data_IF_400743736242
#
_entry.id   IF_400743736242
#
_cell.length_a   1.000
_cell.length_b   1.000
_cell.length_c   1.000
_cell.angle_alpha   90.00
_cell.angle_beta   90.00
_cell.angle_gamma   90.00
#
_symmetry.space_group_name_H-M   'P 1'
#
loop_
_entity.id
_entity.type
_entity.pdbx_description
1 polymer ?
#
# COMPACT_ATOMS: atom_id res chain seq x y z
N UNK A 1 -18.19 12.18 15.22
CA UNK A 1 -18.71 10.76 15.07
C UNK A 1 -18.72 10.14 16.36
N UNK A 2 -20.03 9.32 16.17
CA UNK A 2 -20.18 8.28 17.82
C UNK A 2 -19.12 7.56 18.55
N UNK A 3 -18.50 7.78 19.32
CA UNK A 3 -17.46 7.07 20.35
C UNK A 3 -17.91 5.09 20.09
N UNK A 4 -18.93 5.13 20.06
CA UNK A 4 -19.18 3.33 19.77
C UNK A 4 -18.60 2.89 18.65
N UNK A 5 -19.29 3.76 17.56
CA UNK A 5 -18.36 3.42 16.15
C UNK A 5 -17.35 3.75 16.19
N UNK A 6 -16.36 4.42 16.62
CA UNK A 6 -14.92 4.53 16.57
C UNK A 6 -14.49 3.08 17.33
N UNK A 7 -15.18 3.17 18.48
CA UNK A 7 -14.35 1.62 18.93
C UNK A 7 -14.77 0.15 18.42
N UNK A 8 -15.63 0.00 17.65
CA UNK A 8 -15.59 -1.09 16.64
C UNK A 8 -14.61 -0.46 15.61
N UNK A 9 -14.18 0.43 14.80
CA UNK A 9 -13.76 0.47 14.65
C UNK A 9 -11.95 0.29 15.14
N UNK A 10 -11.68 0.56 16.01
CA UNK A 10 -10.17 0.26 17.00
C UNK A 10 -10.33 -1.03 17.15
N UNK A 11 -11.60 -1.70 17.31
CA UNK A 11 -11.60 -3.24 17.56
C UNK A 11 -11.16 -4.12 16.18
N UNK A 12 -11.66 -3.45 15.02
CA UNK A 12 -11.37 -4.37 14.14
C UNK A 12 -9.79 -4.19 13.53
N UNK A 13 -9.43 -3.13 14.07
CA UNK A 13 -7.87 -2.64 13.69
C UNK A 13 -6.84 -3.49 14.52
N UNK A 14 -7.28 -3.84 15.45
CA UNK A 14 -6.30 -4.36 16.88
C UNK A 14 -6.45 -5.98 16.76
N UNK A 15 -7.66 -6.82 16.32
CA UNK A 15 -8.49 -7.92 16.28
C UNK A 15 -8.26 -8.30 14.99
N UNK A 16 -8.38 -7.50 14.05
CA UNK A 16 -8.75 -8.26 12.57
C UNK A 16 -7.38 -7.85 11.55
N UNK A 17 -7.32 -6.25 11.80
CA UNK A 17 -6.09 -5.63 10.92
C UNK A 17 -4.73 -6.50 11.74
N UNK A 18 -4.15 -6.14 13.17
CA UNK A 18 -2.80 -7.00 13.14
C UNK A 18 -3.49 -8.23 13.71
N UNK A 19 -4.52 -8.68 14.35
CA UNK A 19 -4.65 -10.16 15.23
C UNK A 19 -3.25 -10.12 16.17
N UNK A 20 -3.79 -9.13 17.52
CA UNK A 20 -2.84 -8.92 18.41
C UNK A 20 -3.10 -10.17 19.15
N UNK A 21 -1.61 -10.78 19.60
CA UNK A 21 -1.40 -12.07 20.23
C UNK A 21 -1.14 -11.66 21.58
N UNK A 22 -1.54 -12.58 22.28
CA UNK A 22 -1.34 -12.60 23.77
C UNK A 22 0.19 -12.99 24.22
N UNK A 23 0.41 -11.58 24.82
CA UNK A 23 1.57 -11.72 25.40
C UNK A 23 2.75 -10.66 24.53
N UNK A 24 2.43 -10.46 23.14
CA UNK A 24 2.93 -9.68 22.31
C UNK A 24 3.19 -8.14 22.61
N UNK A 25 4.36 -7.80 21.91
CA UNK A 25 4.47 -6.59 21.99
C UNK A 25 3.62 -5.55 20.49
N UNK A 26 3.70 -4.29 20.69
CA UNK A 26 2.49 -3.67 19.86
C UNK A 26 2.94 -2.11 19.69
N UNK A 27 3.54 -1.56 18.61
CA UNK A 27 4.00 -0.33 18.00
C UNK A 27 2.88 0.36 17.44
N UNK A 28 2.21 1.03 17.42
CA UNK A 28 1.65 2.22 16.95
C UNK A 28 1.94 3.14 16.40
N UNK A 29 2.50 3.71 15.14
CA UNK A 29 2.76 4.76 14.54
C UNK A 29 1.44 5.82 14.61
N UNK A 30 1.31 6.35 14.90
CA UNK A 30 0.23 7.60 14.33
C UNK A 30 0.71 9.31 14.43
N UNK A 31 -0.19 10.26 13.48
CA UNK A 31 0.12 11.47 13.67
C UNK A 31 -0.72 11.65 15.00
N UNK A 32 -0.54 13.53 14.83
CA UNK A 32 -1.00 14.26 16.46
C UNK A 32 -2.53 14.18 16.33
N UNK A 33 -3.40 14.03 15.22
CA UNK A 33 -4.76 14.64 14.46
C UNK A 33 -5.36 14.01 15.96
N UNK A 34 -5.49 12.52 15.82
CA UNK A 34 -6.44 12.09 16.70
C UNK A 34 -6.28 11.03 17.79
N UNK A 35 -5.35 11.63 18.82
CA UNK A 35 -5.01 11.10 20.25
C UNK A 35 -5.82 10.25 20.72
N UNK A 36 -7.21 10.41 20.96
CA UNK A 36 -8.40 10.14 21.53
C UNK A 36 -8.60 8.83 20.72
N UNK A 37 -8.52 8.40 19.81
CA UNK A 37 -8.97 7.57 18.56
C UNK A 37 -7.60 6.21 19.23
N UNK A 38 -6.54 6.92 19.07
CA UNK A 38 -5.27 6.01 19.03
C UNK A 38 -5.43 5.07 20.64
N UNK A 39 -5.93 6.05 21.30
CA UNK A 39 -6.20 5.63 22.68
C UNK A 39 -7.16 4.61 22.71
N UNK A 40 -8.43 4.10 21.92
CA UNK A 40 -9.06 3.56 21.60
C UNK A 40 -8.57 2.22 21.06
N UNK A 41 -7.13 2.41 20.05
CA UNK A 41 -6.70 1.39 19.80
C UNK A 41 -5.72 0.41 20.50
N UNK A 42 -5.29 1.40 21.49
CA UNK A 42 -4.32 1.11 23.00
C UNK A 42 -5.06 0.61 23.19
N UNK A 43 -6.50 0.54 24.01
CA UNK A 43 -7.26 -0.10 24.97
C UNK A 43 -7.53 -1.73 24.50
N UNK A 44 -8.08 -1.69 23.00
CA UNK A 44 -8.34 -3.14 22.61
C UNK A 44 -7.49 -4.12 22.42
N UNK A 45 -6.10 -3.05 22.04
CA UNK A 45 -4.55 -4.14 22.03
C UNK A 45 -4.48 -4.86 23.38
N UNK A 46 -4.67 -3.81 24.35
CA UNK A 46 -4.65 -4.31 26.07
C UNK A 46 -6.05 -5.53 26.44
N UNK A 47 -6.69 -4.91 25.56
CA UNK A 47 -7.80 -6.09 25.89
C UNK A 47 -7.74 -7.68 25.42
N UNK A 48 -6.94 -7.78 24.67
CA UNK A 48 -6.15 -8.58 23.70
C UNK A 48 -4.79 -9.32 23.97
N UNK A 49 -4.60 -9.01 25.21
CA UNK A 49 -4.05 -9.39 26.29
C UNK A 49 -2.30 -8.83 25.37
N UNK A 50 -2.06 -7.72 25.00
CA UNK A 50 -0.54 -7.39 24.50
C UNK A 50 -0.16 -7.10 25.63
N UNK A 51 1.61 -7.33 25.64
CA UNK A 51 2.20 -7.11 26.86
C UNK A 51 2.79 -5.78 26.96
N UNK A 52 2.80 -5.27 25.59
CA UNK A 52 3.26 -3.79 25.95
C UNK A 52 2.50 -2.71 24.14
N UNK A 53 2.34 -1.97 24.74
CA UNK A 53 1.97 -0.91 23.91
C UNK A 53 2.95 0.11 23.18
N UNK A 54 3.69 0.58 22.60
CA UNK A 54 4.27 1.90 22.40
C UNK A 54 3.54 2.52 21.14
N UNK A 55 3.45 3.66 21.55
CA UNK A 55 3.34 4.45 20.52
C UNK A 55 3.86 5.79 20.06
N UNK A 56 4.60 5.84 18.88
CA UNK A 56 5.30 6.84 17.89
C UNK A 56 4.57 7.59 17.28
N UNK A 57 4.63 8.91 18.15
CA UNK A 57 3.55 9.93 17.27
C UNK A 57 4.87 10.62 16.49
N UNK A 58 4.04 11.03 15.12
CA UNK A 58 4.78 11.71 13.90
C UNK A 58 3.91 13.08 14.11
N UNK A 59 4.60 13.90 12.95
CA UNK A 59 4.46 15.68 12.53
C UNK A 59 5.02 16.08 11.86
N UNK A 60 4.09 16.03 10.56
CA UNK A 60 5.07 15.97 9.25
C UNK A 60 6.02 17.82 9.42
N UNK A 61 5.21 19.34 10.20
CA UNK A 61 5.93 19.97 10.30
C UNK A 61 7.67 19.76 11.08
N UNK A 62 7.96 18.65 11.42
CA UNK A 62 8.92 18.82 12.54
C UNK A 62 9.65 18.18 11.48
N UNK A 63 9.24 17.20 10.32
CA UNK A 63 10.02 16.76 9.21
C UNK A 63 10.48 17.22 8.52
N UNK A 64 9.70 18.97 7.73
CA UNK A 64 10.04 19.64 7.16
C UNK A 64 11.30 20.77 8.00
N UNK A 65 10.93 21.03 9.36
CA UNK A 65 12.27 21.66 10.49
C UNK A 65 13.22 20.59 10.12
N UNK A 66 13.29 19.45 10.26
CA UNK A 66 14.66 18.46 10.06
C UNK A 66 15.43 18.86 8.77
N UNK A 67 14.43 18.43 7.62
CA UNK A 67 14.90 18.68 6.26
C UNK A 67 15.54 19.85 6.45
N UNK A 68 15.06 20.85 6.56
CA UNK A 68 15.85 22.30 6.70
C UNK A 68 16.51 22.40 6.90
N UNK A 69 17.05 22.14 8.52
CA UNK A 69 18.35 22.82 9.54
C UNK A 69 19.27 21.55 9.71
N UNK A 70 18.81 20.30 9.78
CA UNK A 70 19.93 19.30 9.76
C UNK A 70 20.82 19.46 8.24
N UNK A 71 22.39 18.92 8.00
CA UNK A 71 22.73 18.75 7.37
C UNK A 71 22.42 17.44 7.02
N UNK A 72 23.07 17.12 5.32
CA UNK A 72 22.87 15.71 4.66
C UNK A 72 23.76 14.89 5.94
N UNK A 73 24.76 14.87 5.94
CA UNK A 73 25.16 14.30 7.09
C UNK A 73 24.27 13.55 8.12
N UNK A 74 24.20 14.39 8.76
CA UNK A 74 23.29 14.14 10.05
C UNK A 74 21.97 13.91 9.68
N UNK A 75 21.13 13.86 8.43
CA UNK A 75 20.06 13.23 7.94
C UNK A 75 19.87 11.87 7.63
N UNK A 76 21.20 11.63 6.97
CA UNK A 76 21.79 9.86 6.27
C UNK A 76 22.15 9.57 7.52
N UNK A 77 22.59 9.83 8.73
CA UNK A 77 23.06 9.12 9.81
C UNK A 77 22.33 8.11 10.67
N UNK A 78 22.33 7.02 11.17
CA UNK A 78 21.35 6.01 11.88
C UNK A 78 21.82 6.03 12.88
N UNK A 79 21.01 7.06 14.33
CA UNK A 79 21.99 7.03 15.43
C UNK A 79 22.38 5.35 16.57
N UNK A 80 22.67 5.38 16.89
CA UNK A 80 22.73 4.01 18.12
C UNK A 80 21.35 3.85 18.44
N UNK A 81 20.80 4.84 18.80
CA UNK A 81 19.32 4.16 19.68
C UNK A 81 18.21 4.01 18.58
N UNK A 82 18.36 4.38 17.50
CA UNK A 82 17.13 4.09 16.31
C UNK A 82 17.78 2.65 15.45
N UNK A 83 19.42 2.63 15.47
CA UNK A 83 20.10 1.08 15.82
C UNK A 83 19.16 -0.24 16.50
N UNK A 84 19.35 0.29 17.72
CA UNK A 84 18.96 -0.48 18.90
C UNK A 84 17.57 -0.54 18.57
N UNK A 85 16.82 0.27 18.34
CA UNK A 85 15.45 0.01 18.15
C UNK A 85 15.07 -1.20 16.87
N UNK A 86 15.73 -0.89 15.88
CA UNK A 86 15.71 -1.86 14.72
C UNK A 86 16.34 -3.51 15.69
N UNK A 87 17.29 -3.56 15.65
CA UNK A 87 17.94 -4.90 16.38
C UNK A 87 16.25 -5.31 17.42
N UNK A 88 15.83 -4.28 18.63
CA UNK A 88 14.43 -4.82 19.46
C UNK A 88 13.59 -5.46 18.27
N UNK A 89 13.02 -4.80 17.35
CA UNK A 89 12.19 -5.68 16.21
C UNK A 89 12.41 -6.94 15.78
N UNK A 90 14.30 -6.85 15.40
CA UNK A 90 14.39 -8.25 15.25
C UNK A 90 14.58 -9.75 16.09
N UNK A 91 14.92 -8.87 17.72
CA UNK A 91 14.58 -9.62 18.72
C UNK A 91 12.86 -10.21 19.58
N UNK A 92 12.50 -9.49 19.28
CA UNK A 92 10.99 -9.59 19.60
C UNK A 92 9.67 -9.74 18.44
N UNK A 93 10.06 -9.34 17.30
CA UNK A 93 8.86 -9.95 16.23
C UNK A 93 7.65 -9.01 17.12
N UNK A 94 7.33 -7.65 17.15
CA UNK A 94 6.45 -6.58 17.39
C UNK A 94 5.45 -6.62 16.02
N UNK A 95 4.33 -6.83 16.45
CA UNK A 95 2.79 -6.27 15.63
C UNK A 95 3.26 -5.06 15.35
N UNK A 96 2.92 -4.16 14.17
CA UNK A 96 2.82 -2.94 13.71
C UNK A 96 1.43 -2.61 13.35
N UNK A 97 1.21 -1.14 13.63
CA UNK A 97 0.05 -0.37 13.48
C UNK A 97 0.36 0.65 12.81
N UNK A 98 -0.24 1.61 11.69
CA UNK A 98 -0.01 2.55 10.98
C UNK A 98 -1.18 2.79 10.74
N UNK A 99 -1.55 4.61 11.98
CA UNK A 99 -2.81 5.22 12.02
C UNK A 99 -2.17 6.56 11.06
N UNK A 100 -2.52 5.97 9.48
CA UNK A 100 -2.43 7.42 8.56
C UNK A 100 -3.44 8.33 8.65
N UNK A 101 -2.73 9.89 9.03
CA UNK A 101 -3.53 11.04 8.97
C UNK A 101 -3.07 12.28 8.23
N UNK A 102 -1.84 11.83 7.57
CA UNK A 102 -0.99 13.36 7.01
C UNK A 102 -1.96 13.71 6.15
N UNK A 103 -1.05 15.15 6.06
CA UNK A 103 -1.61 16.44 5.21
C UNK A 103 -1.13 16.18 3.80
N UNK A 104 -2.13 15.84 3.00
CA UNK A 104 -1.29 15.54 1.39
C UNK A 104 -0.62 16.38 0.88
N UNK A 105 -0.07 17.78 1.40
CA UNK A 105 0.57 19.30 0.91
C UNK A 105 1.69 19.02 2.19
N UNK A 106 1.78 18.27 3.22
CA UNK A 106 2.15 18.38 4.48
C UNK A 106 4.06 18.80 4.11
N UNK A 107 4.53 17.92 3.32
CA UNK A 107 5.62 17.89 2.97
C UNK A 107 6.29 19.04 1.74
N UNK A 108 5.12 19.77 1.26
CA UNK A 108 5.53 20.88 0.11
C UNK A 108 6.36 21.62 0.46
N UNK A 109 7.10 22.07 0.02
CA UNK A 109 7.96 23.04 -0.44
C UNK A 109 9.43 22.35 0.73
N UNK A 110 9.37 21.04 0.86
CA UNK A 110 10.31 20.17 1.45
C UNK A 110 11.61 20.23 0.35
N UNK A 111 12.84 20.32 0.89
CA UNK A 111 14.08 20.00 -0.13
C UNK A 111 13.94 18.69 -0.34
N UNK A 112 13.59 18.05 -1.41
CA UNK A 112 13.20 16.76 -2.19
C UNK A 112 14.64 16.06 -2.27
N UNK A 113 15.48 16.53 -3.05
CA UNK A 113 16.97 15.45 -3.40
C UNK A 113 17.32 15.46 -1.88
N UNK A 114 17.49 16.34 -1.13
CA UNK A 114 18.40 16.45 0.27
C UNK A 114 17.46 15.08 0.94
N UNK A 115 16.61 15.28 1.28
CA UNK A 115 15.29 13.96 1.23
C UNK A 115 15.35 12.49 0.82
N UNK A 116 15.14 12.50 -0.31
CA UNK A 116 15.85 11.40 -1.53
C UNK A 116 17.24 10.18 -0.75
N UNK A 117 17.89 11.56 -0.75
CA UNK A 117 19.63 11.25 -0.12
C UNK A 117 19.86 10.77 0.43
N UNK A 118 19.35 10.95 1.69
CA UNK A 118 19.42 10.55 3.36
C UNK A 118 18.53 9.35 3.26
N UNK A 119 17.66 9.08 2.91
CA UNK A 119 16.50 7.82 2.66
C UNK A 119 17.69 6.98 1.89
N UNK A 120 17.82 7.18 0.82
CA UNK A 120 19.02 6.32 0.03
C UNK A 120 20.21 5.70 1.06
N UNK A 121 20.94 6.85 1.87
CA UNK A 121 21.95 6.14 2.72
C UNK A 121 21.51 5.83 3.91
N UNK A 122 20.41 6.00 4.50
CA UNK A 122 19.69 5.01 5.26
C UNK A 122 19.33 3.53 4.97
N UNK A 123 18.79 3.61 3.82
CA UNK A 123 18.29 2.54 2.99
C UNK A 123 19.02 0.56 3.70
N UNK A 124 20.21 1.07 3.04
CA UNK A 124 21.60 -0.24 3.09
C UNK A 124 21.39 -0.94 4.72
N UNK A 125 21.56 0.48 5.76
CA UNK A 125 21.45 -0.49 7.29
C UNK A 125 19.75 -0.68 7.48
N UNK A 126 19.06 -0.21 6.77
CA UNK A 126 17.77 -0.06 7.54
C UNK A 126 17.15 -1.74 6.83
N UNK A 127 17.54 -1.64 5.66
CA UNK A 127 17.21 -3.16 4.90
C UNK A 127 18.09 -4.39 5.40
N UNK A 128 18.86 -4.21 5.93
CA UNK A 128 19.52 -5.63 7.00
C UNK A 128 19.08 -5.56 8.10
N UNK A 129 18.29 -4.76 8.76
CA UNK A 129 16.83 -5.72 9.58
C UNK A 129 15.53 -6.09 9.30
N UNK A 130 15.24 -5.03 8.10
CA UNK A 130 13.78 -5.18 7.17
C UNK A 130 14.00 -6.53 7.28
N UNK A 131 15.01 -7.58 6.20
CA UNK A 131 14.74 -8.84 5.49
C UNK A 131 15.56 -9.83 6.56
N UNK A 132 15.91 -9.52 7.83
CA UNK A 132 15.22 -10.47 9.02
C UNK A 132 13.82 -10.63 9.82
N UNK A 133 13.30 -9.45 9.40
CA UNK A 133 12.08 -9.63 10.23
C UNK A 133 10.73 -9.99 8.77
N UNK A 134 10.96 -9.64 7.83
CA UNK A 134 10.17 -9.78 6.43
C UNK A 134 8.96 -11.40 6.62
N UNK A 135 7.80 -10.66 6.11
CA UNK A 135 7.06 -11.63 6.62
C UNK A 135 6.70 -12.49 7.82
N UNK A 136 7.42 -12.11 8.79
CA UNK A 136 7.42 -12.92 10.17
C UNK A 136 6.14 -11.85 11.50
N UNK A 137 6.05 -10.59 10.90
CA UNK A 137 5.14 -10.00 11.85
C UNK A 137 3.79 -9.70 11.17
N UNK A 138 2.79 -9.25 12.04
CA UNK A 138 1.68 -8.66 11.37
C UNK A 138 1.60 -7.03 11.33
N UNK A 139 1.47 -6.70 10.37
CA UNK A 139 0.79 -5.24 10.35
C UNK A 139 -0.30 -4.75 9.87
N UNK A 140 -0.43 -3.74 9.92
CA UNK A 140 -2.02 -3.15 9.55
C UNK A 140 -2.02 -1.64 9.13
N UNK A 141 -2.02 -1.34 8.16
CA UNK A 141 -1.82 0.57 7.72
C UNK A 141 -3.92 0.33 8.20
N UNK A 142 -4.42 1.85 8.16
CA UNK A 142 -5.20 2.06 8.86
C UNK A 142 -5.79 3.59 8.90
N UNK A 143 -6.98 3.92 8.78
CA UNK A 143 -6.79 5.70 8.55
C UNK A 143 -7.57 6.20 9.44
N UNK A 144 -7.02 7.66 10.25
CA UNK A 144 -7.67 8.37 10.74
C UNK A 144 -8.06 9.71 9.93
N UNK A 145 -9.09 10.69 10.25
CA UNK A 145 -8.69 12.17 9.50
C UNK A 145 -7.63 12.98 10.30
N UNK A 146 -6.88 13.65 9.86
CA UNK A 146 -6.07 14.70 9.53
C UNK A 146 -7.39 15.73 9.16
N UNK A 147 -7.19 16.90 10.08
CA UNK A 147 -7.62 18.07 9.57
C UNK A 147 -7.37 18.78 8.57
N UNK A 148 -6.35 18.83 7.99
CA UNK A 148 -5.74 19.44 6.66
C UNK A 148 -6.27 18.34 5.82
N UNK A 149 -6.38 17.07 5.88
CA UNK A 149 -6.44 16.01 4.76
C UNK A 149 -8.06 16.39 4.74
N UNK A 150 -8.88 16.64 5.47
CA UNK A 150 -10.13 16.34 5.56
C UNK A 150 -10.46 17.77 4.92
N UNK A 151 -9.77 18.79 4.74
CA UNK A 151 -10.16 20.21 4.09
C UNK A 151 -9.58 20.56 3.31
N UNK A 152 -8.80 19.39 2.51
CA UNK A 152 -7.71 19.30 1.02
C UNK A 152 -9.41 18.34 0.59
N UNK A 153 -9.81 17.55 1.06
CA UNK A 153 -11.09 16.90 0.45
C UNK A 153 -12.32 17.83 0.28
N UNK A 154 -12.70 18.59 1.30
CA UNK A 154 -13.56 19.72 1.81
C UNK A 154 -13.49 20.41 1.89
N UNK A 155 -12.37 21.38 0.82
CA UNK A 155 -12.47 22.88 1.19
C UNK A 155 -13.58 23.61 1.73
N UNK A 156 -14.91 23.64 1.24
CA UNK A 156 -15.80 24.62 0.96
C UNK A 156 -16.52 24.00 2.82
N UNK A 157 -16.08 23.39 3.43
CA UNK A 157 -17.20 22.51 4.83
C UNK A 157 -15.87 23.15 5.55
N UNK A 158 -16.22 23.20 7.10
CA UNK A 158 -15.83 23.97 8.24
C UNK A 158 -14.83 22.55 8.64
N UNK A 159 -14.11 22.93 9.41
CA UNK A 159 -12.83 22.13 9.69
C UNK A 159 -13.51 20.55 10.37
N UNK A 160 -14.46 21.12 11.16
CA UNK A 160 -15.29 20.01 12.28
C UNK A 160 -15.71 18.75 11.13
N UNK A 161 -16.43 19.83 10.43
CA UNK A 161 -17.39 19.02 9.36
C UNK A 161 -16.44 18.42 8.22
N UNK A 162 -15.55 19.12 7.87
CA UNK A 162 -14.45 17.63 7.10
C UNK A 162 -14.15 16.54 7.25
N UNK A 163 -13.92 16.98 9.06
CA UNK A 163 -13.01 15.49 9.82
C UNK A 163 -14.27 14.19 9.73
N UNK A 164 -15.68 14.98 10.08
CA UNK A 164 -16.52 14.25 10.42
C UNK A 164 -16.91 13.57 8.77
N UNK A 165 -17.39 14.62 8.06
CA UNK A 165 -17.44 13.28 6.65
C UNK A 165 -16.11 12.67 6.20
N UNK A 166 -15.03 13.18 6.72
CA UNK A 166 -13.79 12.10 5.76
C UNK A 166 -13.59 11.05 7.10
N UNK A 167 -14.27 11.13 8.56
CA UNK A 167 -14.60 9.55 9.46
C UNK A 167 -15.89 8.55 8.49
N UNK A 168 -17.05 9.24 8.20
CA UNK A 168 -18.09 8.39 7.10
C UNK A 168 -17.33 8.45 6.10
N UNK A 169 -16.83 8.79 5.52
CA UNK A 169 -16.01 7.66 4.00
C UNK A 169 -14.94 6.96 4.75
N UNK A 170 -14.23 6.86 5.88
CA UNK A 170 -13.57 5.98 5.80
C UNK A 170 -14.03 4.89 6.61
N UNK A 171 -14.89 5.07 7.71
CA UNK A 171 -15.53 3.63 8.43
C UNK A 171 -16.72 3.15 7.17
N UNK A 172 -17.15 4.12 6.39
CA UNK A 172 -17.89 2.86 4.91
C UNK A 172 -16.87 2.23 4.21
N UNK A 173 -15.51 3.09 4.02
CA UNK A 173 -14.60 2.27 3.12
C UNK A 173 -14.60 0.66 3.99
N UNK A 174 -14.18 1.30 4.74
CA UNK A 174 -13.20 0.46 5.72
C UNK A 174 -14.74 -1.49 6.47
N UNK A 175 -15.52 -0.87 5.96
CA UNK A 175 -16.82 -1.78 6.54
C UNK A 175 -16.71 -1.97 8.14
N UNK A 176 -17.33 -1.18 8.50
CA UNK A 176 -17.24 -0.34 9.58
C UNK A 176 -18.73 -0.50 10.09
N UNK A 177 -19.50 -1.83 10.17
CA UNK A 177 -21.44 -1.90 10.08
C UNK A 177 -21.12 -2.10 11.38
N UNK A 178 -22.64 -2.98 11.66
CA UNK A 178 -23.00 -3.27 12.84
C UNK A 178 -22.32 -4.33 13.73
N UNK A 179 -21.40 -5.01 12.75
CA UNK A 179 -20.60 -6.31 12.94
C UNK A 179 -19.43 -6.24 11.52
N UNK A 180 -18.62 -5.29 12.38
CA UNK A 180 -17.27 -5.16 11.32
C UNK A 180 -16.16 -6.39 11.12
N UNK A 181 -16.43 -7.36 12.30
CA UNK A 181 -15.56 -8.21 12.52
C UNK A 181 -16.21 -9.17 11.55
N UNK A 182 -17.55 -9.65 11.12
CA UNK A 182 -18.11 -10.51 10.42
C UNK A 182 -18.16 -9.91 9.40
N UNK A 183 -18.19 -8.46 8.70
CA UNK A 183 -18.04 -8.04 7.11
C UNK A 183 -16.81 -8.27 6.71
N UNK A 184 -15.58 -8.22 8.02
CA UNK A 184 -14.42 -8.51 7.20
C UNK A 184 -14.08 -10.09 6.77
N UNK A 185 -14.84 -11.16 7.56
CA UNK A 185 -14.34 -12.40 7.32
C UNK A 185 -15.07 -12.91 6.07
N UNK A 186 -16.16 -11.62 5.69
CA UNK A 186 -16.99 -12.37 4.75
C UNK A 186 -16.33 -11.62 3.45
N UNK A 187 -15.65 -10.89 3.79
CA UNK A 187 -15.00 -9.61 2.94
C UNK A 187 -13.58 -10.47 2.03
N UNK A 188 -13.45 -11.15 3.61
CA UNK A 188 -11.40 -11.57 2.75
C UNK A 188 -12.11 -12.83 2.60
N UNK A 189 -12.98 -13.91 2.75
CA UNK A 189 -13.60 -15.27 1.82
C UNK A 189 -14.33 -15.03 0.37
N UNK A 190 -14.77 -13.29 -0.04
CA UNK A 190 -14.97 -13.12 -1.42
C UNK A 190 -13.24 -12.68 -1.98
N UNK A 191 -12.44 -12.41 -1.36
CA UNK A 191 -11.50 -11.58 -2.22
C UNK A 191 -10.13 -13.00 -2.16
N UNK A 192 -10.55 -14.08 -1.40
CA UNK A 192 -10.21 -15.37 -1.31
C UNK A 192 -9.88 -15.97 -2.54
N UNK A 193 -11.91 -16.08 -2.49
CA UNK A 193 -12.51 -16.62 -3.51
C UNK A 193 -11.58 -16.80 -5.20
N UNK A 194 -11.67 -15.04 -5.02
CA UNK A 194 -11.50 -14.50 -6.72
C UNK A 194 -9.84 -14.90 -6.69
N UNK A 195 -9.28 -15.04 -5.75
CA UNK A 195 -7.79 -15.27 -5.86
C UNK A 195 -7.48 -17.00 -6.41
N UNK A 196 -8.20 -17.38 -4.83
CA UNK A 196 -8.31 -18.74 -5.92
C UNK A 196 -8.71 -19.42 -7.51
N UNK A 197 -9.87 -18.87 -7.67
CA UNK A 197 -10.06 -18.53 -9.40
C UNK A 197 -8.86 -18.23 -10.76
N UNK A 198 -8.11 -17.17 -10.36
CA UNK A 198 -7.18 -16.64 -10.68
C UNK A 198 -6.11 -17.68 -10.90
N UNK A 199 -5.72 -18.04 -9.32
CA UNK A 199 -4.71 -19.07 -9.92
C UNK A 199 -4.43 -20.27 -10.36
N UNK A 200 -5.90 -21.08 -10.39
CA UNK A 200 -6.82 -22.07 -11.14
C UNK A 200 -6.84 -21.74 -12.68
N UNK A 201 -6.32 -20.93 -13.07
CA UNK A 201 -6.03 -20.35 -14.35
C UNK A 201 -4.63 -20.47 -14.87
N UNK A 202 -3.72 -20.56 -13.83
CA UNK A 202 -2.63 -20.66 -14.47
C UNK A 202 -1.87 -19.39 -16.21
N UNK A 203 -2.04 -18.67 -14.95
CA UNK A 203 -2.09 -17.19 -15.82
C UNK A 203 -0.62 -16.69 -16.49
N UNK A 204 -0.20 -16.78 -17.42
CA UNK A 204 1.55 -16.65 -18.29
C UNK A 204 1.59 -15.16 -18.17
N UNK A 205 0.37 -14.86 -18.90
CA UNK A 205 0.58 -13.01 -19.09
C UNK A 205 -0.70 -12.45 -18.74
N UNK A 206 -0.77 -10.86 -18.54
CA UNK A 206 -2.07 -10.22 -18.12
C UNK A 206 -1.92 -8.83 -19.65
N UNK A 207 -3.44 -8.61 -20.22
CA UNK A 207 -3.35 -8.25 -20.92
C UNK A 207 -4.42 -6.82 -21.30
N UNK A 208 -3.73 -5.65 -20.88
CA UNK A 208 -5.06 -4.44 -20.25
C UNK A 208 -4.83 -3.96 -21.98
N UNK A 209 -6.34 -2.85 -22.06
CA UNK A 209 -6.78 -2.25 -22.99
C UNK A 209 -7.67 -1.13 -22.27
N UNK A 210 -7.81 -0.34 -22.86
CA UNK A 210 -8.60 1.01 -22.36
C UNK A 210 -8.62 2.13 -23.49
N UNK A 211 -9.64 2.56 -23.69
CA UNK A 211 -10.01 3.63 -24.42
C UNK A 211 -9.12 4.69 -24.41
N UNK A 212 -8.48 4.81 -23.32
CA UNK A 212 -7.20 6.16 -22.89
C UNK A 212 -6.21 6.34 -23.84
N UNK A 213 -6.07 4.61 -24.65
CA UNK A 213 -4.69 4.35 -25.22
C UNK A 213 -4.19 3.60 -24.35
N UNK A 214 -4.00 3.12 -23.21
CA UNK A 214 -3.64 1.95 -22.67
C UNK A 214 -3.57 0.40 -23.68
N UNK A 215 -2.58 0.44 -24.03
CA UNK A 215 -2.64 -0.96 -24.78
C UNK A 215 -1.09 -1.85 -23.76
N UNK A 216 -0.97 -2.50 -22.76
CA UNK A 216 -0.02 -2.92 -22.07
C UNK A 216 0.16 -4.16 -21.66
N UNK A 217 1.09 -5.33 -21.41
CA UNK A 217 1.32 -5.99 -21.72
C UNK A 217 2.38 -6.67 -20.06
N UNK A 218 2.10 -7.80 -19.16
CA UNK A 218 2.46 -7.83 -18.10
C UNK A 218 3.20 -9.26 -18.30
N UNK A 219 3.83 -10.33 -18.01
CA UNK A 219 3.99 -11.53 -17.78
C UNK A 219 4.11 -11.73 -16.36
N UNK A 220 3.99 -12.81 -15.66
CA UNK A 220 3.87 -13.68 -14.28
C UNK A 220 4.59 -14.39 -13.98
N UNK A 221 5.10 -14.33 -12.71
CA UNK A 221 6.36 -15.33 -12.40
C UNK A 221 5.52 -16.45 -12.64
N UNK A 222 6.23 -17.74 -12.72
CA UNK A 222 5.39 -19.35 -12.75
C UNK A 222 5.24 -19.69 -11.34
N UNK A 223 5.88 -19.31 -10.49
CA UNK A 223 5.58 -20.06 -9.11
C UNK A 223 4.67 -18.97 -8.42
N UNK A 224 4.71 -17.77 -8.86
CA UNK A 224 3.86 -16.43 -8.42
C UNK A 224 2.34 -17.02 -8.21
N UNK A 225 1.60 -16.24 -7.50
CA UNK A 225 0.00 -16.57 -7.41
C UNK A 225 -0.53 -15.26 -7.13
N UNK A 226 -2.07 -15.40 -7.09
CA UNK A 226 -2.65 -13.98 -6.85
C UNK A 226 -2.87 -13.60 -4.99
N UNK A 227 -2.75 -13.01 -4.52
CA UNK A 227 -2.86 -13.04 -3.12
C UNK A 227 -3.94 -11.86 -3.00
N UNK A 228 -5.16 -12.16 -1.74
CA UNK A 228 -5.86 -10.71 -1.45
C UNK A 228 -6.35 -11.03 -0.04
N UNK A 229 -7.13 -9.38 0.74
CA UNK A 229 -7.78 -9.68 1.96
C UNK A 229 -6.47 -9.65 2.84
N UNK A 230 -6.43 -11.14 3.60
CA UNK A 230 -5.63 -11.21 4.74
C UNK A 230 -4.45 -11.83 4.19
N UNK A 231 -3.32 -11.60 4.85
CA UNK A 231 -2.11 -12.40 4.85
C UNK A 231 -1.65 -13.59 6.01
N UNK A 232 -1.21 -14.22 5.91
CA UNK A 232 -0.65 -15.78 6.78
C UNK A 232 0.93 -15.34 7.15
N UNK A 233 1.57 -14.66 8.69
CA UNK A 233 2.62 -14.36 8.85
C UNK A 233 3.61 -15.76 8.74
N UNK A 234 4.87 -15.47 8.52
CA UNK A 234 6.04 -17.25 9.00
C UNK A 234 5.42 -17.88 10.41
N UNK A 235 4.95 -16.88 10.83
CA UNK A 235 4.62 -17.42 12.43
C UNK A 235 3.33 -18.08 12.77
N UNK A 236 2.46 -18.03 11.25
CA UNK A 236 1.04 -18.59 11.30
C UNK A 236 -0.35 -18.23 11.81
N UNK A 237 0.38 -16.85 12.05
CA UNK A 237 -0.68 -15.44 12.50
C UNK A 237 -1.54 -15.31 11.03
N UNK A 238 -2.68 -15.44 11.01
CA UNK A 238 -3.63 -14.56 10.16
C UNK A 238 -4.08 -13.34 10.32
N UNK A 239 -3.79 -12.16 9.50
CA UNK A 239 -4.14 -10.72 9.58
C UNK A 239 -4.56 -9.89 8.33
N UNK A 240 -5.25 -9.13 8.35
CA UNK A 240 -4.79 -7.96 7.24
C UNK A 240 -4.39 -6.52 7.63
N UNK A 241 -3.13 -6.69 6.39
CA UNK A 241 -2.52 -5.64 6.45
C UNK A 241 -2.87 -3.96 5.90
N UNK A 242 -4.42 -3.94 5.17
CA UNK A 242 -4.77 -2.60 4.90
C UNK A 242 -6.48 -2.56 5.15
N UNK A 243 -6.68 -1.75 5.61
CA UNK A 243 -7.81 -1.41 6.21
C UNK A 243 -8.48 0.41 5.34
N UNK A 244 -8.94 0.16 4.13
CA UNK A 244 -9.61 -1.21 3.98
C UNK A 244 -8.55 -1.63 2.66
N UNK A 245 -9.04 -2.68 2.25
CA UNK A 245 -8.23 -3.17 0.87
C UNK A 245 -9.50 -3.92 -0.37
N UNK A 246 -9.23 -3.89 -0.98
CA UNK A 246 -10.38 -4.48 -2.65
C UNK A 246 -9.51 -5.38 -3.47
N UNK A 247 -8.43 -5.64 -3.32
CA UNK A 247 -7.76 -5.63 -4.83
C UNK A 247 -7.40 -7.83 -4.27
N UNK A 248 -7.04 -8.23 -5.77
CA UNK A 248 -6.26 -9.37 -5.80
C UNK A 248 -4.89 -9.13 -6.34
N UNK A 249 -4.34 -9.04 -6.13
CA UNK A 249 -2.22 -8.79 -6.15
C UNK A 249 -1.55 -10.01 -6.59
N UNK A 250 -0.84 -9.78 -7.03
CA UNK A 250 0.31 -10.52 -7.98
C UNK A 250 1.69 -9.42 -8.19
N UNK A 251 3.23 -10.36 -7.31
CA UNK A 251 4.04 -9.96 -8.06
C UNK A 251 4.31 -10.34 -9.63
N UNK A 252 4.54 -9.19 -10.88
CA UNK A 252 4.97 -9.55 -12.04
C UNK A 252 6.28 -10.26 -12.41
N UNK A 253 6.12 -10.53 -13.41
CA UNK A 253 7.95 -11.03 -13.85
C UNK A 253 8.86 -9.88 -14.03
N UNK A 254 9.83 -9.14 -13.55
CA UNK A 254 10.68 -8.64 -13.78
C UNK A 254 11.71 -8.58 -15.43
N UNK A 255 11.33 -8.02 -15.95
CA UNK A 255 11.98 -7.79 -17.08
C UNK A 255 11.21 -8.23 -18.16
N UNK A 256 9.47 -8.10 -17.95
CA UNK A 256 8.34 -8.85 -18.87
C UNK A 256 7.38 -7.74 -18.69
N UNK A 257 7.54 -6.86 -19.35
CA UNK A 257 6.58 -5.87 -19.79
C UNK A 257 6.47 -4.88 -20.69
N UNK A 258 5.64 -4.95 -21.43
CA UNK A 258 5.83 -4.00 -23.69
C UNK A 258 4.60 -3.21 -23.24
N UNK A 259 4.75 -2.03 -24.07
CA UNK A 259 3.62 -1.59 -24.44
C UNK A 259 3.45 -0.39 -23.84
N UNK A 260 2.22 0.94 -23.49
CA UNK A 260 2.48 1.96 -22.85
C UNK A 260 0.96 1.81 -21.81
N UNK A 261 1.12 2.20 -20.49
CA UNK A 261 -0.09 2.25 -19.47
C UNK A 261 -0.14 3.72 -19.45
N UNK A 262 -1.54 4.25 -19.46
CA UNK A 262 -2.05 5.62 -18.90
C UNK A 262 -2.70 5.42 -17.53
N UNK A 263 -2.06 6.39 -16.66
CA UNK A 263 -2.70 6.88 -15.32
C UNK A 263 -3.96 7.43 -15.49
N UNK A 264 -5.11 6.52 -14.58
CA UNK A 264 -6.60 7.06 -14.47
C UNK A 264 -6.58 8.55 -13.58
N UNK A 265 -6.10 8.26 -12.63
CA UNK A 265 -6.11 9.36 -11.50
C UNK A 265 -4.62 9.98 -10.95
N UNK A 266 -4.52 11.11 -10.34
CA UNK A 266 -3.56 11.87 -9.83
C UNK A 266 -3.10 10.94 -8.62
N UNK A 267 -1.15 10.72 -8.84
CA UNK A 267 -0.57 9.62 -7.83
C UNK A 267 0.02 11.04 -6.86
N UNK A 268 -0.68 11.00 -5.73
CA UNK A 268 0.03 11.80 -4.64
C UNK A 268 1.20 11.06 -3.60
N UNK A 269 2.40 11.77 -3.99
CA UNK A 269 3.68 11.66 -4.38
C UNK A 269 4.38 12.61 -3.41
N UNK A 270 4.91 12.71 -2.17
CA UNK A 270 5.69 13.27 -1.35
C UNK A 270 5.44 15.22 -1.28
N UNK A 271 3.70 14.83 -0.75
CA UNK A 271 3.19 16.12 -0.78
C UNK A 271 3.21 17.10 -2.24
N UNK A 272 2.88 16.62 -3.42
CA UNK A 272 3.00 17.02 -4.70
C UNK A 272 1.93 15.95 -5.24
N UNK A 273 0.98 16.54 -6.48
CA UNK A 273 0.25 15.55 -7.56
C UNK A 273 1.34 15.08 -8.59
N UNK A 274 1.17 14.15 -8.76
CA UNK A 274 1.65 13.81 -10.35
C UNK A 274 0.68 13.57 -11.30
N UNK A 275 0.36 14.30 -12.36
CA UNK A 275 -1.35 14.11 -12.92
C UNK A 275 -0.92 13.83 -14.61
N UNK A 276 -1.76 13.25 -15.41
CA UNK A 276 -2.11 13.74 -16.48
C UNK A 276 -0.85 12.71 -17.39
N UNK A 277 -0.68 11.73 -16.57
CA UNK A 277 1.06 10.87 -17.15
C UNK A 277 0.94 9.35 -17.71
N UNK A 278 2.11 8.99 -18.40
CA UNK A 278 1.50 7.64 -18.92
C UNK A 278 3.42 7.05 -19.04
N UNK A 279 3.31 5.60 -18.91
CA UNK A 279 4.79 5.23 -18.88
C UNK A 279 4.75 4.05 -20.31
N UNK A 280 6.08 4.06 -20.99
CA UNK A 280 6.05 3.33 -21.78
C UNK A 280 7.09 1.66 -21.19
N UNK A 281 6.79 0.57 -21.22
CA UNK A 281 7.47 -0.48 -20.94
C UNK A 281 8.40 -1.37 -21.92
N UNK A 282 9.52 -1.66 -22.21
CA UNK A 282 10.35 -2.30 -23.10
C UNK A 282 10.99 -3.26 -22.32
N UNK A 283 10.67 -4.04 -22.71
CA UNK A 283 11.36 -5.99 -21.74
C UNK A 283 11.33 -5.19 -20.48
N UNK A 284 10.26 -4.85 -19.76
CA UNK A 284 9.84 -5.01 -18.38
C UNK A 284 10.28 -3.76 -17.56
N UNK A 285 11.09 -2.69 -18.12
CA UNK A 285 11.73 -1.74 -17.76
C UNK A 285 10.95 -0.34 -18.33
N UNK A 286 11.06 0.66 -18.06
CA UNK A 286 9.83 2.32 -18.19
C UNK A 286 11.61 2.53 -18.92
N UNK A 287 10.82 2.65 -20.36
CA UNK A 287 12.27 3.31 -20.92
C UNK A 287 11.48 4.96 -21.41
N UNK A 288 10.15 5.19 -21.87
CA UNK A 288 10.00 6.97 -21.62
C UNK A 288 8.50 6.67 -20.56
N UNK A 289 8.42 8.05 -20.54
CA UNK A 289 7.16 8.93 -19.72
C UNK A 289 7.04 10.21 -19.92
N UNK A 290 6.06 10.23 -19.26
CA UNK A 290 5.11 11.83 -19.40
C UNK A 290 4.04 12.29 -18.55
N UNK A 291 4.33 13.69 -17.55
CA UNK A 291 3.32 14.00 -17.00
C UNK A 291 2.68 15.33 -17.15
N UNK A 292 1.62 15.23 -17.65
CA UNK A 292 1.24 17.02 -17.80
C UNK A 292 1.41 17.95 -16.42
N UNK A 293 1.81 17.05 -15.48
CA UNK A 293 2.31 17.86 -13.91
C UNK A 293 2.97 17.31 -13.14
N UNK A 294 4.01 17.81 -13.12
CA UNK A 294 4.74 17.63 -11.96
C UNK A 294 5.80 16.41 -12.46
N UNK A 295 6.08 16.28 -14.21
CA UNK A 295 6.79 15.52 -14.96
C UNK A 295 8.60 15.03 -14.15
N UNK A 296 9.24 16.11 -13.82
CA UNK A 296 10.40 15.85 -12.75
C UNK A 296 10.00 15.14 -12.04
N UNK A 297 9.05 15.54 -10.89
CA UNK A 297 8.69 14.18 -9.94
C UNK A 297 8.47 12.94 -10.39
N UNK A 298 7.88 12.35 -11.36
CA UNK A 298 8.07 11.06 -11.84
C UNK A 298 9.34 10.85 -12.35
N UNK A 299 9.91 11.40 -12.85
CA UNK A 299 11.22 11.27 -13.21
C UNK A 299 12.11 10.87 -11.98
N UNK A 300 11.89 11.58 -11.01
CA UNK A 300 12.47 11.12 -10.04
C UNK A 300 12.44 9.62 -9.01
N UNK A 301 11.24 9.75 -9.15
CA UNK A 301 10.39 8.79 -9.18
C UNK A 301 11.29 7.20 -9.28
N UNK A 302 10.90 7.41 -11.17
CA UNK A 302 11.37 6.27 -12.05
C UNK A 302 12.92 5.72 -12.04
N UNK A 303 13.48 6.98 -11.35
CA UNK A 303 15.08 6.96 -11.35
C UNK A 303 15.57 6.88 -10.24
N UNK A 304 14.41 6.36 -9.15
CA UNK A 304 15.12 6.09 -7.39
C UNK A 304 16.81 5.38 -7.38
N UNK A 305 16.41 4.61 -7.73
CA UNK A 305 17.45 2.96 -7.99
C UNK A 305 16.81 2.58 -9.30
N UNK A 306 17.75 1.06 -9.33
CA UNK A 306 17.81 0.45 -10.78
C UNK A 306 16.70 -0.31 -10.68
N UNK A 307 15.87 -0.72 -9.47
CA UNK A 307 14.28 -1.54 -9.38
C UNK A 307 12.95 -0.44 -9.53
N UNK A 308 13.60 0.89 -9.54
CA UNK A 308 12.05 2.07 -9.58
C UNK A 308 11.66 1.74 -11.13
N UNK A 309 12.32 1.36 -11.94
CA UNK A 309 12.15 1.08 -13.04
C UNK A 309 11.49 0.14 -14.17
N UNK A 310 11.11 -1.08 -13.01
CA UNK A 310 10.67 -2.55 -13.14
C UNK A 310 8.97 -1.55 -12.10
N UNK A 311 8.11 -2.74 -12.45
CA UNK A 311 7.22 -3.08 -11.79
C UNK A 311 7.49 -3.98 -10.83
N UNK A 312 6.72 -3.83 -9.66
CA UNK A 312 6.65 -5.02 -8.46
C UNK A 312 5.33 -5.39 -8.08
N UNK A 313 4.22 -4.74 -8.98
CA UNK A 313 2.59 -5.57 -8.13
C UNK A 313 1.92 -5.32 -9.58
N UNK A 314 0.86 -6.11 -9.43
CA UNK A 314 -0.02 -5.86 -10.56
C UNK A 314 -1.56 -6.20 -10.11
N UNK A 315 -2.09 -5.15 -9.64
CA UNK A 315 -3.51 -5.39 -8.69
C UNK A 315 -4.83 -5.47 -9.65
N UNK A 316 -5.91 -6.07 -9.33
CA UNK A 316 -6.91 -6.25 -10.57
C UNK A 316 -8.16 -6.00 -8.87
N UNK A 317 -8.63 -4.55 -8.99
CA UNK A 317 -9.79 -4.17 -7.98
C UNK A 317 -10.68 -3.71 -9.33
N UNK A 318 -12.17 -3.69 -9.35
CA UNK A 318 -13.05 -3.63 -9.64
C UNK A 318 -13.39 -2.14 -9.90
N UNK A 319 -13.73 -1.51 -10.80
CA UNK A 319 -13.96 -0.01 -10.77
C UNK A 319 -15.61 0.67 -9.89
N UNK A 320 -15.79 -0.24 -9.82
CA UNK A 320 -16.74 -0.21 -8.74
C UNK A 320 -16.65 -0.59 -7.45
N UNK A 321 -15.64 -0.28 -7.07
CA UNK A 321 -15.21 -0.89 -5.81
C UNK A 321 -15.87 0.52 -4.74
N UNK A 322 -15.76 0.58 -3.45
CA UNK A 322 -16.80 1.78 -2.56
C UNK A 322 -15.69 2.54 -2.39
N UNK A 323 -14.63 2.57 -2.95
CA UNK A 323 -13.90 3.47 -2.41
C UNK A 323 -13.97 4.60 -3.59
N UNK A 324 -13.96 4.11 -5.05
CA UNK A 324 -14.13 4.92 -6.48
C UNK A 324 -15.58 5.32 -6.30
N UNK A 325 -16.42 4.65 -5.64
CA UNK A 325 -17.81 5.44 -6.13
C UNK A 325 -18.29 6.42 -4.91
N UNK A 326 -17.24 6.22 -3.78
CA UNK A 326 -16.88 8.29 -2.92
C UNK A 326 -16.74 8.72 -4.05
N UNK A 327 -16.40 8.72 -5.06
CA UNK A 327 -16.54 10.01 -5.89
C UNK A 327 -15.16 11.29 -5.87
N UNK A 328 -14.72 11.01 -4.74
CA UNK A 328 -13.07 11.57 -4.41
C UNK A 328 -11.72 10.97 -4.18
N UNK A 329 -11.40 11.76 -4.62
CA UNK A 329 -9.80 11.04 -4.83
C UNK A 329 -9.04 11.67 -3.13
N UNK A 330 -8.54 10.72 -2.85
CA UNK A 330 -8.45 10.89 -1.21
C UNK A 330 -7.20 11.39 -1.19
N UNK A 331 -6.28 11.45 -2.02
CA UNK A 331 -4.37 12.01 -2.10
C UNK A 331 -3.70 11.31 -0.87
N UNK A 332 -4.69 9.96 -0.96
CA UNK A 332 -3.79 8.68 0.40
C UNK A 332 -3.49 7.48 -0.62
N UNK A 333 -2.80 6.97 -1.00
CA UNK A 333 -1.98 5.84 -1.57
C UNK A 333 -3.18 4.24 -1.07
N UNK A 334 -3.27 4.33 0.63
CA UNK A 334 -3.95 2.99 0.64
C UNK A 334 -5.56 3.08 0.39
N UNK A 335 -6.18 4.55 0.14
CA UNK A 335 -7.72 4.49 -0.38
C UNK A 335 -7.49 4.61 -2.18
N UNK A 336 -6.99 5.39 -2.60
CA UNK A 336 -6.97 5.70 -4.01
C UNK A 336 -6.28 4.44 -5.27
N UNK A 337 -5.18 3.61 -4.31
CA UNK A 337 -5.08 2.22 -5.21
C UNK A 337 -6.23 1.37 -5.01
N UNK A 338 -7.06 1.33 -3.65
CA UNK A 338 -8.12 0.45 -3.75
C UNK A 338 -9.32 1.23 -4.70
N UNK A 339 -9.12 2.52 -5.45
CA UNK A 339 -10.28 2.74 -5.88
C UNK A 339 -10.33 1.92 -7.35
N UNK A 340 -9.54 1.51 -7.83
CA UNK A 340 -9.81 0.49 -9.22
C UNK A 340 -8.23 -0.17 -9.47
N UNK A 341 -8.01 -0.92 -10.46
CA UNK A 341 -6.80 -1.62 -10.90
C UNK A 341 -5.66 -0.67 -11.07
N UNK A 342 -4.74 -1.21 -10.35
CA UNK A 342 -3.17 -0.33 -10.13
C UNK A 342 -2.22 -1.14 -10.68
N UNK A 343 -1.10 -0.94 -10.65
CA UNK A 343 0.33 -1.32 -10.83
C UNK A 343 1.34 -0.44 -9.86
N UNK A 344 2.12 -0.87 -9.43
CA UNK A 344 3.06 -0.83 -8.47
C UNK A 344 4.40 -0.41 -9.49
N UNK A 345 5.20 0.37 -9.42
CA UNK A 345 6.73 1.09 -9.61
C UNK A 345 7.62 0.21 -8.28
N UNK A 346 8.60 -0.41 -8.30
CA UNK A 346 9.20 -0.68 -7.43
C UNK A 346 9.81 -2.02 -6.79
N UNK A 347 9.33 -2.20 -5.70
CA UNK A 347 9.62 -3.44 -5.06
C UNK A 347 8.39 -4.48 -4.91
N UNK A 348 8.74 -5.59 -5.45
CA UNK A 348 7.90 -6.95 -5.65
C UNK A 348 7.48 -7.55 -3.81
N UNK A 349 6.72 -8.31 -3.93
CA UNK A 349 6.00 -8.92 -2.38
C UNK A 349 6.66 -10.82 -2.63
N UNK A 350 7.28 -11.07 -1.81
CA UNK A 350 8.22 -12.47 -1.53
C UNK A 350 6.85 -13.30 -1.57
N UNK A 351 5.96 -13.01 -0.87
CA UNK A 351 4.57 -13.35 -0.13
C UNK A 351 3.83 -13.77 -1.26
N UNK A 352 4.03 -13.39 -2.39
CA UNK A 352 3.24 -14.02 -3.67
C UNK A 352 3.86 -15.41 -4.55
N UNK A 353 5.04 -15.53 -4.22
CA UNK A 353 5.32 -17.09 -4.27
C UNK A 353 5.10 -18.07 -3.83
N UNK A 354 4.50 -19.18 -4.38
CA UNK A 354 4.29 -20.24 -3.84
C UNK A 354 5.60 -20.91 -2.98
N UNK A 355 4.99 -21.33 -1.54
CA UNK A 355 6.33 -21.51 -0.66
C UNK A 355 6.86 -20.77 -0.36
N UNK A 356 6.68 -19.49 -0.69
CA UNK A 356 7.82 -18.73 0.10
C UNK A 356 8.57 -18.35 1.30
N UNK A 357 7.73 -19.22 1.96
CA UNK A 357 8.55 -19.42 3.69
C UNK A 357 9.23 -20.37 3.89
N UNK A 358 9.41 -21.52 2.62
CA UNK A 358 10.59 -21.83 2.45
C UNK A 358 12.15 -21.54 1.72
N UNK A 359 11.84 -20.14 1.09
CA UNK A 359 12.41 -19.74 0.07
C UNK A 359 13.32 -18.42 0.80
N UNK A 360 14.41 -18.09 0.82
CA UNK A 360 14.63 -17.04 0.73
C UNK A 360 14.38 -15.68 0.63
N UNK A 361 14.52 -14.19 0.63
CA UNK A 361 14.04 -13.13 -0.13
C UNK A 361 15.03 -13.13 -1.74
N UNK A 362 16.01 -13.80 -1.24
CA UNK A 362 17.49 -13.49 -2.54
C UNK A 362 16.69 -14.97 -3.83
N UNK A 363 16.51 -15.96 -3.32
CA UNK A 363 15.45 -17.35 -4.10
C UNK A 363 14.14 -16.71 -4.65
N UNK A 364 13.52 -15.75 -3.86
CA UNK A 364 12.21 -15.39 -4.82
C UNK A 364 12.63 -13.72 -5.85
N UNK A 365 13.87 -13.29 -5.30
CA UNK A 365 14.12 -12.09 -6.35
C UNK A 365 15.10 -13.12 -7.80
N UNK A 366 15.54 -14.34 -7.42
CA UNK A 366 15.97 -14.83 -8.52
C UNK A 366 14.99 -15.67 -9.29
N UNK A 367 13.54 -15.90 -9.21
CA UNK A 367 12.63 -16.42 -9.40
C UNK A 367 11.62 -15.21 -10.60
N UNK A 368 12.46 -13.83 -10.18
CA UNK A 368 11.64 -12.74 -10.74
C UNK A 368 10.85 -11.59 -10.03
N UNK A 369 10.72 -11.77 -8.90
CA UNK A 369 10.64 -10.84 -7.81
C UNK A 369 11.37 -9.38 -8.09
N UNK A 370 10.83 -8.63 -7.72
CA UNK A 370 11.70 -7.08 -8.46
C UNK A 370 12.17 -6.72 -7.20
N UNK A 371 13.62 -5.84 -6.60
CA UNK A 371 14.22 -5.03 -5.33
C UNK A 371 14.05 -4.14 -5.89
N UNK A 372 13.71 -3.01 -5.07
CA UNK A 372 13.91 -1.83 -5.01
C UNK A 372 13.42 -0.79 -3.47
N UNK A 373 14.08 0.25 -3.12
CA UNK A 373 13.49 0.76 -2.07
C UNK A 373 12.41 1.46 -2.13
N UNK A 374 11.51 1.96 -3.72
CA UNK A 374 10.29 2.04 -3.18
C UNK A 374 9.28 0.94 -3.69
N UNK A 375 8.28 1.71 -3.49
CA UNK A 375 7.20 0.62 -3.75
C UNK A 375 6.14 1.78 -4.01
N UNK A 376 5.82 2.08 -5.08
CA UNK A 376 4.09 3.16 -5.44
C UNK A 376 3.44 2.86 -6.77
N UNK A 377 2.17 2.96 -5.98
CA UNK A 377 0.74 2.49 -6.69
C UNK A 377 0.51 3.87 -7.67
N UNK A 378 0.40 3.28 -9.17
CA UNK A 378 -0.71 4.51 -9.84
C UNK A 378 -1.79 3.49 -10.45
N UNK A 379 -3.25 4.39 -10.29
CA UNK A 379 -3.95 3.80 -10.86
C UNK A 379 -4.03 4.24 -11.89
N UNK A 380 -4.64 2.65 -12.89
CA UNK A 380 -4.82 2.49 -14.70
C UNK A 380 -6.37 2.17 -14.70
N UNK A 381 -7.11 1.75 -13.64
CA UNK A 381 -8.72 1.14 -13.64
C UNK A 381 -9.50 2.30 -14.23
N UNK A 382 -10.03 1.76 -15.37
CA UNK A 382 -11.20 2.44 -16.06
C UNK A 382 -12.38 2.20 -16.00
N UNK A 383 -13.92 2.58 -16.47
CA UNK A 383 -15.08 2.21 -16.71
C UNK A 383 -15.11 0.97 -18.01
N UNK A 384 -14.04 1.45 -18.71
CA UNK A 384 -14.19 0.49 -19.85
C UNK A 384 -12.88 -0.36 -20.10
N UNK A 385 -12.01 -0.61 -19.12
CA UNK A 385 -11.19 -1.51 -18.94
C UNK A 385 -11.07 -2.75 -19.28
N UNK A 386 -10.38 -3.06 -19.70
CA UNK A 386 -10.57 -4.98 -20.32
C UNK A 386 -9.43 -5.77 -20.40
N UNK A 387 -9.26 -6.51 -19.01
CA UNK A 387 -7.85 -7.47 -18.96
C UNK A 387 -8.35 -8.80 -19.22
N UNK A 388 -7.44 -9.27 -20.22
CA UNK A 388 -7.49 -10.71 -20.94
C UNK A 388 -6.14 -11.75 -20.14
N UNK A 389 -6.28 -12.35 -19.56
CA UNK A 389 -5.21 -13.67 -19.43
C UNK A 389 -4.94 -14.49 -20.38
N UNK A 390 -3.83 -14.38 -20.56
CA UNK A 390 -3.16 -15.84 -21.50
C UNK A 390 -2.78 -16.64 -20.55
N UNK A 391 -3.25 -17.87 -20.60
CA UNK A 391 -2.83 -19.44 -19.37
C UNK A 391 -1.89 -20.12 -20.49
N UNK A 392 -1.08 -20.49 -19.57
CA UNK A 392 -0.07 -21.65 -20.18
C UNK A 392 -0.36 -22.94 -21.08
N UNK A 393 -2.05 -23.40 -21.08
CA UNK A 393 -2.32 -23.81 -22.07
C UNK A 393 -2.53 -23.26 -23.50
N UNK A 394 -2.26 -21.73 -23.32
CA UNK A 394 -2.42 -20.66 -24.75
C UNK A 394 -3.94 -20.48 -24.49
N UNK A 395 -5.00 -20.31 -23.91
CA UNK A 395 -6.25 -20.01 -23.44
C UNK A 395 -6.02 -18.20 -23.54
N UNK A 396 -7.22 -17.75 -23.69
CA UNK A 396 -7.55 -16.53 -23.05
C UNK A 396 -8.79 -16.75 -23.07
N UNK A 397 -8.53 -15.78 -21.56
CA UNK A 397 -9.79 -15.72 -20.57
C UNK A 397 -10.14 -14.37 -20.12
N UNK A 398 -11.24 -13.89 -20.46
CA UNK A 398 -11.42 -12.40 -20.24
C UNK A 398 -11.39 -12.31 -18.52
N UNK A 399 -10.81 -11.58 -17.84
CA UNK A 399 -10.49 -11.36 -16.37
C UNK A 399 -11.58 -10.02 -16.01
N UNK A 400 -11.39 -9.09 -16.77
CA UNK A 400 -12.03 -7.83 -16.46
C UNK A 400 -13.02 -7.25 -18.06
N UNK A 401 -13.65 -7.03 -17.71
CA UNK A 401 -15.01 -6.08 -19.16
C UNK A 401 -15.71 -5.00 -18.32
N UNK A 402 -15.67 -3.49 -19.00
CA UNK A 402 -16.24 -2.87 -18.87
C UNK A 402 -16.21 -2.36 -17.12
N UNK A 403 -14.51 -2.31 -17.14
CA UNK A 403 -13.51 -2.04 -15.42
C UNK A 403 -14.05 -2.86 -14.58
N UNK A 404 -14.71 -4.07 -14.62
CA UNK A 404 -14.94 -4.77 -13.35
C UNK A 404 -14.81 -6.11 -13.73
N UNK A 405 -14.99 -7.16 -12.83
CA UNK A 405 -14.73 -9.11 -13.22
C UNK A 405 -15.93 -9.35 -13.96
N UNK A 406 -14.98 -9.96 -15.14
CA UNK A 406 -15.71 -11.18 -15.68
C UNK A 406 -16.25 -12.17 -15.77
N UNK A 407 -16.21 -12.46 -14.62
CA UNK A 407 -16.41 -13.80 -13.78
C UNK A 407 -17.13 -13.84 -12.81
#
# INVERSE_FOLDING_TARGET
MKKTVLREYAKLIAKTGVNVQKGQEVFIQAELDQPEFVAMVVDECYKLKAKKVVVDWSYQPLTKLHVRYRSLKTLSTLDNYEEARWQHYVDTIPCRIYLISEDPDGLRGVHQEKMAKSQQAKYPIIKGYRDQIENKYQWCIAAVPGEKWAKKLFPELRASQAVEKLWEAILKTSRVTDDPIQAWEEHNKDLHDRCEYLNSLHIRELRYKSSNGTDFTVGMIPEAQFCGGGETSLQGIFFNPNIPTEECFISPMRGVAEGIVYATKPLSYQGQLIDGFWIRFHEGKAVEWHAEQNNELLTKLIEMDEGSRYLGECALVPFDSPINQTGFLFYNTLFDENACCHLALGMGFADTIRDFQNKSLEDCRKLGVNDSMIHEDFMIGSADLAIDAVCEDGKTVAIFREGTWAF
#
